data_IF_756976914875
#
_entry.id   IF_756976914875
#
_cell.length_a   1.000
_cell.length_b   1.000
_cell.length_c   1.000
_cell.angle_alpha   90.00
_cell.angle_beta   90.00
_cell.angle_gamma   90.00
#
_symmetry.space_group_name_H-M   'P 1'
#
loop_
_entity.id
_entity.type
_entity.pdbx_description
1 polymer ?
#
# COMPACT_ATOMS: atom_id res chain seq x y z
N UNK A 1 3.96 -17.52 17.90
CA UNK A 1 3.24 -17.24 16.50
C UNK A 1 4.10 -16.01 15.92
N UNK A 2 4.59 -15.97 14.83
CA UNK A 2 5.32 -14.77 14.45
C UNK A 2 4.37 -13.97 13.30
N UNK A 3 3.83 -13.03 14.67
CA UNK A 3 3.05 -11.92 14.02
C UNK A 3 3.78 -11.46 12.64
N UNK A 4 3.21 -11.17 11.40
CA UNK A 4 3.22 -11.00 10.43
C UNK A 4 3.99 -8.90 10.48
N UNK A 5 5.26 -8.96 10.43
CA UNK A 5 5.21 -7.25 10.94
C UNK A 5 5.06 -6.65 9.43
N UNK A 6 4.28 -5.72 9.58
CA UNK A 6 3.92 -4.44 8.52
C UNK A 6 5.79 -4.04 8.12
N UNK A 7 5.39 -3.45 6.95
CA UNK A 7 6.84 -3.56 6.46
C UNK A 7 6.39 -2.16 5.24
N UNK A 8 5.56 -1.71 4.85
CA UNK A 8 4.59 -0.56 3.95
C UNK A 8 3.92 -0.14 4.46
N UNK A 9 3.02 0.73 4.19
CA UNK A 9 1.44 1.06 3.78
C UNK A 9 1.45 1.69 2.41
N UNK A 10 0.72 1.01 1.03
CA UNK A 10 0.28 1.55 -0.28
C UNK A 10 -0.49 2.27 -0.21
N UNK A 11 -0.99 3.50 -0.74
CA UNK A 11 -1.75 4.29 -1.02
C UNK A 11 -2.13 4.30 -2.53
N UNK A 12 -3.95 4.25 -2.55
CA UNK A 12 -4.13 4.26 -3.99
C UNK A 12 -4.59 4.91 -4.06
N UNK A 13 -4.57 6.05 -5.31
CA UNK A 13 -5.92 6.88 -5.85
C UNK A 13 -5.79 6.91 -7.06
N UNK A 14 -7.20 7.55 -7.79
CA UNK A 14 -7.47 7.95 -9.01
C UNK A 14 -6.78 8.69 -9.82
N UNK A 15 -5.79 8.13 -11.22
CA UNK A 15 -5.30 9.36 -11.77
C UNK A 15 -5.75 10.66 -12.14
N UNK A 16 -6.61 10.33 -11.62
CA UNK A 16 -7.95 12.19 -11.95
C UNK A 16 -7.29 12.95 -10.50
N UNK A 17 -6.65 12.18 -9.07
CA UNK A 17 -6.47 12.80 -7.97
C UNK A 17 -7.49 12.34 -7.42
N UNK A 18 -8.58 11.91 -8.11
CA UNK A 18 -9.95 11.63 -7.06
C UNK A 18 -9.03 10.31 -6.25
N UNK A 19 -10.06 10.40 -4.72
CA UNK A 19 -9.98 9.25 -4.08
C UNK A 19 -10.26 8.34 -4.17
N UNK A 20 -9.73 6.61 -4.40
CA UNK A 20 -10.23 5.87 -4.63
C UNK A 20 -11.97 5.12 -3.71
N UNK A 21 -11.55 5.38 -2.32
CA UNK A 21 -12.79 5.48 -1.38
C UNK A 21 -12.78 7.22 -0.16
N UNK A 22 -13.48 7.77 0.21
CA UNK A 22 -13.47 8.58 1.18
C UNK A 22 -12.20 8.59 2.44
N UNK A 23 -11.25 7.17 2.24
CA UNK A 23 -10.36 7.78 3.15
C UNK A 23 -9.00 7.33 2.71
N UNK A 24 -9.12 7.23 0.98
CA UNK A 24 -7.94 6.65 0.00
C UNK A 24 -7.86 5.20 0.59
N UNK A 25 -7.79 4.51 -0.67
CA UNK A 25 -7.79 2.91 -0.47
C UNK A 25 -6.26 2.50 -0.29
N UNK A 26 -5.98 2.82 1.11
CA UNK A 26 -4.45 2.53 1.83
C UNK A 26 -4.85 1.08 2.29
N UNK A 27 -3.62 0.16 1.77
CA UNK A 27 -3.24 -1.02 2.07
C UNK A 27 -1.70 -1.36 3.08
N UNK A 28 -1.94 -1.99 3.88
CA UNK A 28 -1.35 -2.43 4.73
C UNK A 28 0.13 -3.82 4.02
N UNK A 29 1.09 -3.24 3.78
CA UNK A 29 1.95 -4.51 3.09
C UNK A 29 2.57 -5.75 4.48
N UNK A 30 2.82 -6.77 4.10
CA UNK A 30 3.39 -7.61 5.34
C UNK A 30 4.79 -8.54 3.99
N UNK A 31 5.74 -7.50 4.15
CA UNK A 31 6.78 -7.62 3.19
C UNK A 31 6.94 -8.17 2.10
N UNK A 32 8.35 -8.48 1.11
CA UNK A 32 8.83 -8.02 -0.09
C UNK A 32 7.54 -9.01 -0.90
N UNK A 33 7.04 -9.76 -0.73
CA UNK A 33 6.21 -10.91 -1.74
C UNK A 33 5.17 -10.49 -1.80
N UNK A 34 4.60 -10.12 -0.39
CA UNK A 34 3.16 -9.27 -0.84
C UNK A 34 2.98 -8.08 -1.20
N UNK A 35 4.67 -7.32 -1.26
CA UNK A 35 4.61 -5.54 -2.07
C UNK A 35 4.40 -5.96 -3.52
N UNK A 36 4.91 -6.82 -3.72
CA UNK A 36 5.61 -7.19 -5.17
C UNK A 36 4.23 -7.63 -5.91
N UNK A 37 2.96 -8.89 -5.15
CA UNK A 37 2.13 -8.95 -5.76
C UNK A 37 1.21 -7.45 -6.04
N UNK A 38 1.33 -6.53 -4.58
CA UNK A 38 0.08 -5.43 -5.05
C UNK A 38 0.10 -4.24 -6.03
N UNK A 39 2.02 -4.45 -5.92
CA UNK A 39 2.31 -3.55 -7.46
C UNK A 39 1.80 -3.88 -8.74
N UNK A 40 2.00 -5.56 -9.04
CA UNK A 40 1.79 -6.13 -9.84
C UNK A 40 0.03 -5.88 -10.00
N UNK A 41 -0.85 -6.22 -9.39
CA UNK A 41 -2.13 -6.46 -9.29
C UNK A 41 -2.00 -4.23 -9.61
N UNK A 42 -1.94 -3.81 -9.19
CA UNK A 42 -1.60 -2.22 -9.27
C UNK A 42 -1.39 -1.97 -11.00
N UNK A 43 -0.20 -2.22 -11.18
CA UNK A 43 -0.26 -2.24 -12.65
C UNK A 43 -1.05 -2.87 -13.76
N UNK A 44 -2.05 -3.31 -13.25
CA UNK A 44 -3.09 -3.99 -14.27
C UNK A 44 -4.12 -2.87 -14.40
N UNK A 45 -4.19 -1.90 -13.68
CA UNK A 45 -5.16 -0.91 -13.24
C UNK A 45 -4.81 0.51 -13.93
N UNK A 46 -4.59 1.25 -15.32
CA UNK A 46 -4.11 2.46 -15.57
C UNK A 46 -5.23 3.43 -15.26
N UNK A 47 -6.18 2.78 -14.57
CA UNK A 47 -6.73 4.37 -13.61
C UNK A 47 -6.60 4.32 -12.50
N UNK A 48 -5.22 3.76 -12.03
CA UNK A 48 -5.02 3.81 -10.35
C UNK A 48 -3.80 4.17 -10.46
N UNK A 49 -3.00 5.56 -9.82
CA UNK A 49 -1.98 5.81 -9.25
C UNK A 49 -1.60 5.09 -7.79
N UNK A 50 -0.49 4.13 -7.87
CA UNK A 50 -0.47 3.36 -6.06
C UNK A 50 1.17 4.04 -5.98
N UNK A 51 0.92 4.89 -4.79
CA UNK A 51 1.93 5.48 -4.16
C UNK A 51 2.53 4.72 -2.96
N UNK A 52 3.79 3.98 -2.58
CA UNK A 52 4.15 3.20 -1.41
C UNK A 52 5.45 3.71 -0.25
N UNK A 53 5.06 4.36 0.81
CA UNK A 53 5.96 4.29 2.04
C UNK A 53 6.20 3.38 2.83
N UNK A 54 7.38 2.89 3.33
CA UNK A 54 8.03 2.22 3.84
C UNK A 54 7.54 2.89 5.19
N UNK A 55 7.63 1.71 6.22
CA UNK A 55 7.19 1.68 7.49
C UNK A 55 8.48 1.74 8.66
N UNK A 56 8.91 2.59 8.80
CA UNK A 56 9.97 3.20 9.45
C UNK A 56 9.55 2.22 11.29
N UNK A 57 10.53 1.88 12.41
CA UNK A 57 10.25 1.46 13.36
C UNK A 57 9.43 2.75 14.43
N UNK A 58 9.50 3.64 13.79
CA UNK A 58 8.66 4.49 14.87
C UNK A 58 7.28 4.41 14.69
N UNK A 59 6.90 4.22 13.34
CA UNK A 59 5.59 3.85 12.81
C UNK A 59 4.81 2.69 12.84
N UNK A 60 5.76 1.68 13.71
CA UNK A 60 5.75 0.24 14.33
C UNK A 60 5.13 0.16 16.02
N UNK A 61 5.00 1.30 16.67
CA UNK A 61 4.84 1.58 17.76
C UNK A 61 3.80 1.99 18.20
N UNK A 62 2.90 1.81 17.49
CA UNK A 62 1.11 1.65 17.54
C UNK A 62 0.61 0.52 18.41
#
# INVERSE_FOLDING_TARGET
MFAKKPTHILTATFTDGSPLDSFGSSAIVYGRRDLKTRLAAAAERPDVTVTGRRLRRRDRRV
#
